data_IF_117164665077
#
_entry.id   IF_117164665077
#
_cell.length_a   1.000
_cell.length_b   1.000
_cell.length_c   1.000
_cell.angle_alpha   90.00
_cell.angle_beta   90.00
_cell.angle_gamma   90.00
#
_symmetry.space_group_name_H-M   'P 1'
#
loop_
_entity.id
_entity.type
_entity.pdbx_description
1 polymer ?
#
# COMPACT_ATOMS: atom_id res chain seq x y z
N UNK A 1 0.92 -14.87 3.36
CA UNK A 1 1.22 -14.31 1.61
C UNK A 1 0.12 -13.29 1.38
N UNK A 2 0.53 -12.51 0.38
CA UNK A 2 -0.09 -11.38 0.51
C UNK A 2 -0.42 -10.75 -0.90
N UNK A 3 -1.51 -10.84 -1.52
CA UNK A 3 -2.10 -10.36 -3.25
C UNK A 3 -1.21 -9.12 -3.58
N UNK A 4 -0.38 -8.91 -4.84
CA UNK A 4 0.12 -7.65 -4.99
C UNK A 4 -0.95 -6.20 -5.29
N UNK A 5 -2.11 -7.13 -5.40
CA UNK A 5 -3.11 -5.61 -5.71
C UNK A 5 -2.99 -4.82 -3.84
N UNK A 6 -3.09 -5.52 -3.16
CA UNK A 6 -3.28 -5.09 -1.61
C UNK A 6 -1.69 -4.38 -1.04
N UNK A 7 -1.16 -5.01 -1.87
CA UNK A 7 0.53 -4.23 -1.85
C UNK A 7 0.97 -3.33 -2.42
N UNK A 8 0.22 -3.33 -3.52
CA UNK A 8 0.40 -1.86 -4.47
C UNK A 8 -0.47 -0.86 -3.72
N UNK A 9 -1.94 -0.81 -3.46
CA UNK A 9 -2.92 -0.49 -2.39
C UNK A 9 -1.76 0.15 -1.33
N UNK A 10 -1.44 -0.31 -0.51
CA UNK A 10 -0.61 -0.02 0.44
C UNK A 10 0.76 0.66 0.38
N UNK A 11 1.35 0.57 -0.70
CA UNK A 11 2.15 1.35 -1.30
C UNK A 11 2.26 2.74 -1.81
N UNK A 12 0.88 2.79 -2.42
CA UNK A 12 0.30 3.94 -2.89
C UNK A 12 -0.22 5.09 -1.71
N UNK A 13 -0.51 4.31 -0.98
CA UNK A 13 -1.07 5.36 0.20
C UNK A 13 -0.13 5.61 1.64
N UNK A 14 1.15 4.73 1.33
CA UNK A 14 2.35 5.45 2.22
C UNK A 14 3.17 6.49 1.46
N UNK A 15 3.49 6.60 0.15
CA UNK A 15 3.67 7.18 -0.88
C UNK A 15 2.56 8.34 -0.94
N UNK A 16 1.63 8.88 -0.75
CA UNK A 16 0.89 9.79 -0.77
C UNK A 16 0.93 10.40 0.70
N UNK A 17 1.17 10.01 2.08
CA UNK A 17 1.24 10.12 3.18
C UNK A 17 2.59 11.45 3.33
N UNK A 18 3.69 10.69 2.67
CA UNK A 18 5.14 11.22 1.95
C UNK A 18 4.97 12.18 1.17
N UNK A 19 4.10 12.31 0.12
CA UNK A 19 4.16 13.48 -0.90
C UNK A 19 2.79 14.04 -0.81
N UNK A 20 2.96 15.42 -0.70
CA UNK A 20 2.17 16.26 -0.82
C UNK A 20 1.86 16.33 -2.59
N UNK A 21 2.41 16.43 -3.30
CA UNK A 21 1.87 16.80 -4.64
C UNK A 21 0.79 16.09 -5.10
N UNK A 22 -0.17 15.93 -6.21
CA UNK A 22 -1.28 15.04 -6.73
C UNK A 22 -1.32 15.68 -8.31
N UNK A 23 -1.55 14.23 -9.17
CA UNK A 23 -1.64 13.12 -8.93
C UNK A 23 0.07 12.43 -8.12
N UNK A 24 0.47 11.65 -8.09
CA UNK A 24 1.86 11.02 -7.56
C UNK A 24 2.48 10.72 -8.83
N UNK A 25 3.38 11.14 -8.88
CA UNK A 25 4.61 11.01 -9.93
C UNK A 25 5.30 9.72 -9.71
N UNK A 26 4.32 8.96 -10.27
CA UNK A 26 4.87 7.03 -10.11
C UNK A 26 4.62 6.41 -11.64
N UNK A 27 5.98 5.55 -12.60
CA UNK A 27 6.14 5.07 -13.02
C UNK A 27 5.79 3.26 -12.41
N UNK A 28 4.55 2.95 -13.59
CA UNK A 28 4.83 1.36 -13.41
C UNK A 28 6.21 0.67 -13.13
N UNK A 29 7.31 1.01 -13.48
CA UNK A 29 8.65 0.33 -13.47
C UNK A 29 8.79 0.91 -11.90
N UNK A 30 9.15 1.65 -11.26
CA UNK A 30 9.41 2.04 -10.22
C UNK A 30 8.76 1.24 -9.19
N UNK A 31 7.12 1.36 -9.52
CA UNK A 31 6.61 0.69 -8.89
C UNK A 31 6.56 -0.94 -8.85
N UNK A 32 7.07 -1.37 -9.53
CA UNK A 32 7.83 -2.90 -9.84
C UNK A 32 9.10 -2.85 -8.83
N UNK A 33 9.96 -2.17 -9.36
CA UNK A 33 11.44 -2.31 -8.28
C UNK A 33 10.68 -2.04 -7.08
N UNK A 34 9.79 -1.18 -6.27
CA UNK A 34 9.57 -1.03 -4.47
C UNK A 34 8.47 -2.66 -4.77
N UNK A 35 7.80 -2.96 -5.22
CA UNK A 35 6.93 -4.26 -5.13
C UNK A 35 8.08 -5.51 -4.74
N UNK A 36 9.23 -5.16 -5.59
CA UNK A 36 9.58 -6.77 -6.15
C UNK A 36 9.31 -7.67 -6.97
N UNK A 37 8.34 -6.86 -8.06
CA UNK A 37 7.62 -7.62 -8.40
C UNK A 37 7.94 -7.41 -10.13
N UNK A 38 7.27 -8.06 -11.09
CA UNK A 38 7.44 -7.95 -12.72
C UNK A 38 6.86 -6.87 -12.66
N UNK A 39 6.94 -6.24 -13.89
CA UNK A 39 6.06 -5.09 -14.39
C UNK A 39 4.74 -5.38 -15.17
N UNK A 40 4.27 -6.45 -15.73
CA UNK A 40 3.02 -6.90 -16.10
C UNK A 40 2.19 -7.16 -14.66
N UNK A 41 3.06 -8.05 -13.59
CA UNK A 41 2.04 -7.85 -12.51
C UNK A 41 1.45 -7.07 -11.95
N UNK A 42 2.39 -5.59 -11.53
CA UNK A 42 1.87 -4.42 -11.35
C UNK A 42 1.05 -3.80 -12.06
N UNK A 43 1.54 -4.17 -13.80
CA UNK A 43 0.06 -3.39 -14.49
C UNK A 43 -0.89 -3.91 -14.23
N UNK A 44 -1.39 -5.36 -13.86
CA UNK A 44 -2.41 -6.02 -14.02
C UNK A 44 -2.68 -5.25 -12.36
N UNK A 45 -2.16 -5.45 -11.01
CA UNK A 45 -2.56 -5.14 -10.19
C UNK A 45 -3.00 -3.46 -9.91
N UNK A 46 -2.57 -2.76 -10.68
CA UNK A 46 -3.10 -1.03 -10.76
C UNK A 46 -3.76 -1.13 -11.70
N UNK A 47 -4.55 -1.82 -12.94
CA UNK A 47 -5.32 -2.17 -13.39
C UNK A 47 -6.94 -2.77 -12.16
N UNK A 48 -6.71 -3.45 -11.67
CA UNK A 48 -7.39 -4.26 -11.22
C UNK A 48 -8.13 -2.88 -10.20
N UNK A 49 -6.81 -2.18 -9.69
CA UNK A 49 -7.58 -0.84 -8.95
C UNK A 49 -8.52 0.18 -9.19
N UNK A 50 -7.81 0.58 -10.57
CA UNK A 50 -8.44 1.24 -11.46
C UNK A 50 -9.69 0.92 -11.84
N UNK A 51 -10.13 -0.70 -12.41
CA UNK A 51 -11.57 -1.22 -12.56
C UNK A 51 -12.45 -0.91 -11.29
N UNK A 52 -11.90 -1.03 -10.07
CA UNK A 52 -12.37 -0.63 -8.86
C UNK A 52 -12.48 0.39 -8.63
N UNK A 53 -12.28 1.42 -9.32
CA UNK A 53 -12.93 2.78 -8.93
C UNK A 53 -11.44 3.55 -7.96
N UNK A 54 -10.83 2.85 -7.90
CA UNK A 54 -9.88 3.36 -6.76
C UNK A 54 -8.85 4.01 -6.75
N UNK A 55 -8.14 3.92 -8.17
CA UNK A 55 -6.99 4.87 -8.63
C UNK A 55 -7.50 5.18 -10.26
N UNK A 56 -6.50 5.92 -10.80
CA UNK A 56 -6.62 6.58 -12.12
C UNK A 56 -5.56 6.51 -13.00
N UNK A 57 -4.97 6.44 -13.63
CA UNK A 57 -3.59 7.08 -14.36
C UNK A 57 -4.21 8.36 -15.52
N UNK A 58 -3.80 9.15 -14.72
CA UNK A 58 -3.79 10.49 -15.46
C UNK A 58 -2.80 11.08 -16.61
N UNK A 59 -1.46 10.38 -16.62
CA UNK A 59 -0.33 10.73 -17.27
C UNK A 59 0.78 9.72 -17.64
N UNK A 60 1.43 10.33 -18.46
CA UNK A 60 2.59 9.23 -18.24
C UNK A 60 3.39 9.33 -16.84
N UNK A 61 3.51 8.42 -16.23
CA UNK A 61 4.08 7.93 -14.99
C UNK A 61 3.50 8.64 -13.52
N UNK A 62 1.78 8.85 -13.96
CA UNK A 62 1.17 9.74 -12.72
C UNK A 62 -0.01 9.10 -12.61
N UNK A 63 -0.28 8.78 -11.29
CA UNK A 63 -1.30 7.87 -10.60
C UNK A 63 -1.79 8.89 -9.85
N UNK A 64 -3.54 8.59 -9.61
CA UNK A 64 -4.01 9.92 -9.13
C UNK A 64 -5.22 8.78 -8.22
N UNK A 65 -5.44 9.16 -6.54
CA UNK A 65 -5.87 8.11 -5.50
C UNK A 65 -7.37 8.75 -6.11
N UNK A 66 -8.29 8.26 -6.32
CA UNK A 66 -9.99 8.54 -6.25
C UNK A 66 -10.69 8.25 -4.98
N UNK A 67 -10.35 7.35 -4.05
CA UNK A 67 -11.10 7.31 -2.62
C UNK A 67 -10.09 6.27 -1.73
N UNK A 68 -9.70 6.85 -1.19
CA UNK A 68 -8.54 6.96 0.26
C UNK A 68 -9.18 5.84 0.61
N UNK A 69 -10.29 5.95 1.58
CA UNK A 69 -10.71 5.06 2.35
C UNK A 69 -10.53 3.45 1.92
N UNK A 70 -11.72 3.63 0.86
CA UNK A 70 -11.66 2.10 0.01
C UNK A 70 -10.43 1.56 -0.45
N UNK A 71 -9.11 2.34 -1.15
CA UNK A 71 -7.56 1.83 -0.96
C UNK A 71 -7.65 1.20 0.23
N UNK A 72 -7.54 2.16 1.10
CA UNK A 72 -6.67 1.49 2.78
C UNK A 72 -7.82 0.16 3.43
N UNK A 73 -9.19 -0.12 2.26
CA UNK A 73 -9.70 -1.17 2.93
C UNK A 73 -9.15 -2.37 1.97
N UNK A 74 -8.59 -1.99 0.74
CA UNK A 74 -8.03 -2.95 -0.11
C UNK A 74 -6.47 -3.53 0.51
N UNK A 75 -5.49 -2.01 1.08
CA UNK A 75 -4.38 -2.39 1.68
C UNK A 75 -4.38 -3.43 2.77
N UNK A 76 -4.14 -4.58 2.92
CA UNK A 76 -4.54 -5.22 4.24
C UNK A 76 -4.27 -5.23 5.70
N UNK A 77 -4.64 -6.15 5.94
CA UNK A 77 -4.27 -5.12 7.38
C UNK A 77 -3.18 -4.93 8.43
N UNK A 78 -2.16 -5.68 7.40
CA UNK A 78 -0.43 -4.96 7.69
C UNK A 78 0.01 -3.24 7.27
N UNK A 79 -1.09 -3.04 6.74
CA UNK A 79 -1.39 -1.37 6.58
C UNK A 79 -1.40 -0.76 8.09
N UNK A 80 -2.33 -1.26 8.55
CA UNK A 80 -2.95 -0.81 10.20
C UNK A 80 -1.45 -1.38 11.08
N UNK A 81 -1.13 -2.50 10.92
CA UNK A 81 0.52 -2.98 11.77
C UNK A 81 1.12 -1.69 11.58
N UNK A 82 1.73 -1.42 10.39
CA UNK A 82 2.77 -0.33 10.12
C UNK A 82 2.64 1.05 10.69
N UNK A 83 1.05 1.59 10.13
CA UNK A 83 0.58 2.63 10.06
C UNK A 83 0.61 2.21 11.92
N UNK A 84 -0.21 2.12 12.85
CA UNK A 84 -0.30 2.07 14.06
C UNK A 84 1.42 2.13 14.79
N UNK A 85 1.97 0.78 14.34
CA UNK A 85 3.73 1.09 14.41
C UNK A 85 4.18 2.33 14.16
N UNK A 86 3.91 2.63 13.36
CA UNK A 86 4.96 4.00 13.00
C UNK A 86 4.22 5.03 13.57
N UNK A 87 3.02 5.05 14.33
CA UNK A 87 2.45 5.82 15.27
C UNK A 87 2.59 6.15 16.33
N UNK A 88 3.27 4.67 17.21
CA UNK A 88 3.57 4.31 18.15
C UNK A 88 5.05 4.67 18.46
N UNK A 89 5.88 4.50 17.48
CA UNK A 89 7.80 4.78 17.53
C UNK A 89 7.68 6.19 17.70
N UNK A 90 6.63 7.04 16.46
CA UNK A 90 6.95 8.60 17.12
C UNK A 90 6.21 8.65 18.19
N UNK A 91 5.65 8.22 19.28
CA UNK A 91 5.16 8.90 20.27
C UNK A 91 6.53 8.26 21.48
N UNK A 92 7.17 7.39 21.51
CA UNK A 92 8.19 6.68 21.93
C UNK A 92 7.53 6.19 23.27
N UNK A 93 6.76 5.08 22.78
CA UNK A 93 6.31 4.48 23.90
C UNK A 93 5.95 2.61 23.59
N UNK A 94 7.38 2.40 23.66
CA UNK A 94 7.97 0.91 23.48
C UNK A 94 7.37 0.14 23.66
N UNK A 95 6.82 -0.77 22.95
CA UNK A 95 7.25 -2.27 22.85
C UNK A 95 6.24 -3.04 21.74
N UNK A 96 7.54 -3.90 20.99
CA UNK A 96 7.25 -5.29 20.10
C UNK A 96 6.72 -6.18 21.24
N UNK A 97 5.75 -6.96 20.72
CA UNK A 97 5.11 -7.79 20.79
C UNK A 97 6.35 -9.10 19.83
N UNK A 98 6.82 -10.27 20.23
CA UNK A 98 7.86 -10.71 19.41
C UNK A 98 7.09 -12.21 18.48
N UNK A 99 7.34 -11.87 17.26
CA UNK A 99 6.50 -12.70 16.58
C UNK A 99 6.28 -13.94 16.67
N UNK A 100 6.66 -14.63 18.18
CA UNK A 100 5.88 -15.64 18.99
C UNK A 100 4.83 -15.42 19.14
N UNK A 101 4.18 -14.22 19.49
CA UNK A 101 2.90 -13.80 20.08
C UNK A 101 1.30 -13.24 19.21
N UNK A 102 2.19 -13.72 18.19
CA UNK A 102 0.99 -13.74 17.13
C UNK A 102 0.50 -15.03 16.28
N UNK A 103 1.02 -15.97 16.88
CA UNK A 103 0.32 -17.24 16.46
C UNK A 103 -0.36 -18.12 17.75
N UNK A 104 -2.03 -17.76 17.63
CA UNK A 104 -2.67 -18.20 18.44
C UNK A 104 -4.17 -17.56 18.10
N UNK A 105 -5.11 -18.65 17.52
CA UNK A 105 -5.83 -20.32 18.14
C UNK A 105 -6.40 -20.69 16.25
N UNK A 106 -5.77 -21.33 16.62
CA UNK A 106 -6.49 -22.54 15.47
C UNK A 106 -7.24 -23.76 16.54
N UNK A 107 -8.70 -23.27 17.25
CA UNK A 107 -9.43 -24.13 17.70
C UNK A 107 -10.25 -25.10 15.90
#
# INVERSE_FOLDING_TARGET
FHDLVQRAARWLLVMRSKTPREPLPLTHEFLSQMLGAHRPSVSLALQTLAEAGLVETVGRGQIRILDHGRLEAVACECFRVVEDFTRAVVRNEGVLPSPRDLRGSRD
#
